data_IF_815172897850
#
_entry.id   IF_815172897850
#
_cell.length_a   1.000
_cell.length_b   1.000
_cell.length_c   1.000
_cell.angle_alpha   90.00
_cell.angle_beta   90.00
_cell.angle_gamma   90.00
#
_symmetry.space_group_name_H-M   'P 1'
#
loop_
_entity.id
_entity.type
_entity.pdbx_description
1 polymer ?
#
# COMPACT_ATOMS: atom_id res chain seq x y z
N UNK A 1 32.70 2.44 -4.82
CA UNK A 1 33.35 2.99 -3.52
C UNK A 1 33.15 2.15 -2.46
N UNK A 2 34.29 1.80 -1.74
CA UNK A 2 34.74 1.23 -0.54
C UNK A 2 33.91 1.90 0.55
N UNK A 3 32.96 0.91 1.10
CA UNK A 3 32.29 1.51 2.15
C UNK A 3 33.05 1.56 3.39
N UNK A 4 33.39 2.75 3.60
CA UNK A 4 34.52 3.00 4.98
C UNK A 4 33.23 3.13 6.32
N UNK A 5 33.92 1.65 7.48
CA UNK A 5 32.60 1.76 8.64
C UNK A 5 34.14 2.32 9.90
N UNK A 6 32.86 2.90 10.23
CA UNK A 6 33.71 3.53 11.48
C UNK A 6 33.56 2.64 13.24
N UNK A 7 32.27 2.39 12.84
CA UNK A 7 32.63 1.36 14.71
C UNK A 7 31.62 0.06 14.32
N UNK A 8 31.87 -1.14 14.93
CA UNK A 8 30.92 -2.41 14.59
C UNK A 8 30.66 -2.91 16.05
N UNK A 9 29.30 -3.34 16.08
CA UNK A 9 29.00 -4.43 17.23
C UNK A 9 28.57 -5.58 16.77
N UNK A 10 28.97 -7.34 17.43
CA UNK A 10 28.67 -8.32 16.85
C UNK A 10 27.71 -8.87 17.41
N UNK A 11 26.81 -9.61 17.07
CA UNK A 11 25.57 -10.37 17.36
C UNK A 11 26.34 -11.69 18.21
N UNK A 12 25.86 -12.28 19.29
CA UNK A 12 25.65 -13.67 19.35
C UNK A 12 25.52 -14.95 18.41
N UNK A 13 24.84 -14.27 17.22
CA UNK A 13 24.58 -15.11 16.11
C UNK A 13 25.75 -14.78 14.87
N UNK A 14 26.68 -13.64 15.30
CA UNK A 14 27.46 -13.32 14.02
C UNK A 14 26.94 -12.86 13.31
N UNK A 15 26.00 -12.42 13.32
CA UNK A 15 25.77 -10.69 12.32
C UNK A 15 26.57 -9.71 12.85
N UNK A 16 26.78 -8.75 11.99
CA UNK A 16 27.38 -7.26 12.35
C UNK A 16 26.69 -6.37 11.92
N UNK A 17 26.49 -5.23 12.96
CA UNK A 17 26.10 -4.12 12.93
C UNK A 17 27.21 -3.39 12.47
N UNK A 18 27.35 -1.87 11.84
CA UNK A 18 27.97 -1.16 11.56
C UNK A 18 27.59 -0.01 11.46
N UNK A 19 27.94 1.23 11.85
CA UNK A 19 27.95 2.39 11.61
C UNK A 19 29.43 3.04 10.34
N UNK A 20 28.49 3.74 9.13
CA UNK A 20 28.94 4.24 7.98
C UNK A 20 29.75 4.81 8.34
N UNK A 21 31.10 5.43 8.02
CA UNK A 21 31.55 6.59 8.15
C UNK A 21 30.84 8.08 7.81
N UNK A 22 31.11 9.08 8.65
CA UNK A 22 30.30 9.99 7.85
C UNK A 22 30.45 11.03 7.33
N UNK A 23 29.83 10.98 6.06
CA UNK A 23 30.07 12.50 5.19
C UNK A 23 29.59 13.46 5.38
N UNK A 24 30.22 14.53 4.77
CA UNK A 24 29.60 16.27 5.42
C UNK A 24 28.01 16.63 4.96
N UNK A 25 27.67 16.96 6.18
CA UNK A 25 25.87 17.53 6.05
C UNK A 25 25.50 17.34 4.82
N UNK A 26 26.15 18.33 3.73
CA UNK A 26 25.34 18.90 2.51
C UNK A 26 25.50 17.40 1.40
N UNK A 27 26.19 16.46 1.76
CA UNK A 27 26.38 15.04 1.26
C UNK A 27 24.98 14.20 1.56
N UNK A 28 24.75 14.11 3.14
CA UNK A 28 23.78 13.44 3.31
C UNK A 28 22.53 13.85 3.35
N UNK A 29 22.56 15.84 3.31
CA UNK A 29 20.99 15.84 2.86
C UNK A 29 20.66 15.92 1.45
N UNK A 30 21.75 15.95 0.56
CA UNK A 30 21.51 15.67 -0.81
C UNK A 30 21.59 14.37 -1.32
N UNK A 31 21.83 13.11 -0.37
CA UNK A 31 21.28 11.74 -0.99
C UNK A 31 19.87 11.72 -0.46
N UNK A 32 19.53 12.19 0.64
CA UNK A 32 17.96 12.29 1.24
C UNK A 32 17.05 12.97 0.14
N UNK A 33 17.46 14.43 -0.37
CA UNK A 33 16.55 14.69 -1.24
C UNK A 33 16.73 13.97 -2.70
N UNK A 34 17.65 13.41 -2.85
CA UNK A 34 17.61 12.51 -4.09
C UNK A 34 16.62 11.58 -4.02
N UNK A 35 16.63 10.32 -2.78
CA UNK A 35 15.79 9.37 -2.35
C UNK A 35 14.30 10.11 -2.31
N UNK A 36 13.95 11.30 -1.39
CA UNK A 36 12.58 11.89 -1.86
C UNK A 36 11.95 12.10 -3.55
N UNK A 37 13.17 12.54 -3.79
CA UNK A 37 12.84 12.73 -5.41
C UNK A 37 12.45 11.87 -6.01
N UNK A 38 13.52 10.67 -6.14
CA UNK A 38 13.30 9.51 -7.46
C UNK A 38 12.23 8.79 -6.70
N UNK A 39 12.27 8.69 -5.68
CA UNK A 39 11.20 7.78 -5.32
C UNK A 39 11.87 6.05 -4.97
N UNK A 40 13.24 6.50 -5.30
CA UNK A 40 14.25 5.13 -5.23
C UNK A 40 14.51 5.23 -3.80
N UNK A 41 14.75 3.49 -3.50
CA UNK A 41 14.97 3.42 -2.33
C UNK A 41 16.19 2.53 -2.73
N UNK A 42 16.83 2.24 -3.84
CA UNK A 42 18.41 1.89 -4.06
C UNK A 42 19.04 3.48 -4.04
N UNK A 43 20.17 3.30 -3.13
CA UNK A 43 21.26 4.67 -2.88
C UNK A 43 20.79 5.21 -1.80
N UNK A 44 20.02 5.09 -0.98
CA UNK A 44 19.27 5.62 -0.01
C UNK A 44 20.22 6.02 1.27
N UNK A 45 20.26 6.91 1.91
CA UNK A 45 21.54 7.09 3.09
C UNK A 45 21.33 5.96 4.42
N UNK A 46 21.78 5.17 4.36
CA UNK A 46 21.78 4.36 5.74
C UNK A 46 22.87 4.12 6.66
N UNK A 47 22.81 4.96 7.75
CA UNK A 47 24.42 4.76 8.48
C UNK A 47 24.56 4.39 9.19
N UNK A 48 23.85 3.57 9.41
CA UNK A 48 24.29 2.00 10.13
C UNK A 48 23.74 0.87 9.36
N UNK A 49 24.21 -0.49 9.16
CA UNK A 49 24.19 -1.83 8.17
C UNK A 49 24.09 -2.84 9.02
N UNK A 50 23.17 -3.64 8.70
CA UNK A 50 23.56 -5.08 9.29
C UNK A 50 23.87 -5.85 8.05
N UNK A 51 25.01 -6.26 8.43
CA UNK A 51 25.95 -7.30 7.84
C UNK A 51 25.65 -8.90 8.50
N UNK A 52 25.48 -9.62 7.43
CA UNK A 52 25.85 -11.34 7.79
C UNK A 52 27.10 -11.64 7.39
N UNK A 53 27.23 -12.67 8.03
CA UNK A 53 28.69 -13.52 7.93
C UNK A 53 29.39 -13.29 6.55
N UNK A 54 28.95 -12.70 5.38
CA UNK A 54 29.55 -12.61 4.19
C UNK A 54 29.19 -11.27 3.64
N UNK A 55 28.92 -10.37 4.36
CA UNK A 55 29.46 -8.67 4.58
C UNK A 55 28.09 -8.42 3.23
N UNK A 56 27.05 -9.35 3.82
CA UNK A 56 26.08 -9.18 2.51
C UNK A 56 25.19 -8.30 3.77
N UNK A 57 24.51 -6.24 3.12
CA UNK A 57 23.67 -6.50 4.05
C UNK A 57 22.68 -6.79 3.96
N UNK A 58 21.69 -6.55 5.06
CA UNK A 58 20.49 -7.72 5.37
C UNK A 58 19.54 -6.74 6.22
N UNK A 59 19.70 -5.33 6.67
CA UNK A 59 18.74 -4.58 7.57
C UNK A 59 17.68 -4.53 7.08
N UNK A 60 16.95 -4.94 7.46
CA UNK A 60 15.15 -4.62 7.50
C UNK A 60 14.83 -3.16 7.31
N UNK A 61 14.16 -2.73 6.34
CA UNK A 61 13.44 -1.31 6.08
C UNK A 61 11.88 -1.26 6.25
N UNK A 62 11.60 -0.97 8.13
CA UNK A 62 9.96 -0.60 8.17
C UNK A 62 9.94 0.69 7.77
N UNK A 63 9.00 1.07 6.62
CA UNK A 63 8.71 2.43 6.41
C UNK A 63 9.59 3.08 5.17
N UNK A 64 9.47 4.23 4.95
CA UNK A 64 10.63 5.03 3.55
C UNK A 64 11.84 4.80 3.65
N UNK A 65 12.08 5.11 5.00
CA UNK A 65 13.86 4.94 5.47
C UNK A 65 14.04 4.02 6.04
N UNK A 66 15.72 3.62 5.78
CA UNK A 66 16.08 2.67 6.99
C UNK A 66 16.07 3.02 8.36
N UNK A 67 16.82 2.52 9.44
CA UNK A 67 17.03 3.32 10.49
C UNK A 67 17.39 4.18 10.72
N UNK A 68 17.59 5.18 10.59
CA UNK A 68 18.81 6.49 10.37
C UNK A 68 18.81 7.66 11.55
N UNK A 69 17.54 7.33 12.71
CA UNK A 69 17.80 8.80 13.50
C UNK A 69 16.45 9.32 13.36
N UNK A 70 16.70 10.67 12.97
CA UNK A 70 16.11 11.60 12.56
C UNK A 70 16.80 12.28 11.26
N UNK A 71 15.32 12.14 10.01
CA UNK A 71 16.17 12.74 8.65
C UNK A 71 15.35 14.33 8.50
N UNK A 72 15.18 14.59 9.62
CA UNK A 72 14.56 16.23 9.20
C UNK A 72 15.92 16.85 8.48
N UNK A 73 15.19 17.63 7.29
CA UNK A 73 16.12 18.19 6.35
C UNK A 73 15.69 19.76 6.09
N UNK A 74 14.76 20.52 7.36
CA UNK A 74 14.17 21.65 7.14
C UNK A 74 15.71 22.66 7.42
N UNK A 75 16.31 23.49 6.30
CA UNK A 75 16.71 24.12 6.74
C UNK A 75 16.91 25.34 6.63
N UNK A 76 15.70 25.62 7.20
CA UNK A 76 15.48 27.19 7.69
C UNK A 76 15.77 27.55 9.91
N UNK A 77 16.10 26.93 10.26
CA UNK A 77 16.84 26.84 11.49
C UNK A 77 18.32 26.75 11.01
N UNK A 78 19.00 27.93 12.19
CA UNK A 78 20.21 28.14 12.00
C UNK A 78 20.89 27.32 13.47
N UNK A 79 20.04 26.44 14.06
CA UNK A 79 20.29 25.52 14.86
C UNK A 79 21.40 24.41 14.56
N UNK A 80 22.49 24.44 15.13
CA UNK A 80 23.72 23.25 14.39
C UNK A 80 22.32 21.80 14.38
N UNK A 81 21.82 22.15 15.83
CA UNK A 81 20.49 20.08 15.90
C UNK A 81 19.90 19.99 14.84
N UNK A 82 19.74 21.04 14.14
CA UNK A 82 18.52 20.73 12.37
C UNK A 82 19.81 19.91 11.42
N UNK A 83 18.52 19.00 10.65
CA UNK A 83 19.14 18.39 9.50
C UNK A 83 19.87 16.72 10.03
N UNK A 84 20.24 15.84 9.19
CA UNK A 84 20.34 14.61 9.61
C UNK A 84 21.28 14.17 10.56
N UNK A 85 20.67 12.71 11.48
CA UNK A 85 21.48 12.47 12.73
C UNK A 85 22.79 11.74 12.07
N UNK A 86 24.01 12.06 12.62
CA UNK A 86 24.90 11.76 12.84
C UNK A 86 25.44 10.17 13.76
N UNK A 87 24.87 9.48 13.02
CA UNK A 87 25.41 8.56 13.98
C UNK A 87 26.90 7.59 13.35
N UNK A 88 27.34 7.62 15.14
CA UNK A 88 28.58 7.13 14.64
C UNK A 88 28.97 6.02 15.66
N UNK A 89 28.34 5.40 16.72
CA UNK A 89 28.72 4.17 17.12
C UNK A 89 27.12 3.36 17.51
N UNK A 90 27.26 2.15 17.40
CA UNK A 90 25.89 0.84 17.56
C UNK A 90 26.72 -0.13 18.48
N UNK A 91 25.63 -0.31 19.71
CA UNK A 91 25.68 -1.11 20.02
C UNK A 91 24.55 -2.68 20.13
N UNK A 92 24.58 -3.31 20.45
CA UNK A 92 23.98 -4.53 20.69
C UNK A 92 23.22 -5.01 21.81
N UNK A 93 21.87 -4.88 22.00
CA UNK A 93 21.48 -4.60 23.26
C UNK A 93 20.71 -6.19 23.66
N UNK A 94 20.11 -6.10 24.75
CA UNK A 94 19.27 -7.38 24.72
C UNK A 94 17.90 -7.62 23.95
N UNK A 95 17.97 -9.19 23.76
CA UNK A 95 16.08 -9.47 23.13
C UNK A 95 16.36 -8.90 21.40
N UNK A 96 17.73 -8.62 20.37
CA UNK A 96 18.13 -8.32 19.64
C UNK A 96 18.08 -7.20 18.90
N UNK A 97 17.49 -5.90 20.02
CA UNK A 97 17.43 -4.42 20.37
C UNK A 97 19.32 -4.42 19.61
N UNK A 98 19.39 -2.96 19.59
CA UNK A 98 20.53 -2.29 19.01
C UNK A 98 19.89 -0.57 18.82
N UNK A 99 21.32 -0.31 19.43
CA UNK A 99 21.14 1.29 19.69
C UNK A 99 22.25 2.20 19.00
N UNK A 100 21.69 3.27 18.74
CA UNK A 100 22.85 3.96 18.14
C UNK A 100 23.05 5.45 18.73
N UNK A 101 24.34 5.87 18.10
CA UNK A 101 24.52 7.26 19.11
C UNK A 101 24.63 8.15 17.68
N UNK A 102 23.52 9.20 18.12
CA UNK A 102 23.77 10.57 17.24
C UNK A 102 24.38 12.02 17.65
N UNK A 103 25.62 12.06 17.50
CA UNK A 103 26.54 12.94 17.87
C UNK A 103 25.95 14.21 17.43
N UNK A 104 25.63 14.38 16.39
CA UNK A 104 24.95 16.07 16.12
C UNK A 104 23.70 16.08 17.29
N UNK A 105 22.97 15.47 18.13
CA UNK A 105 21.56 15.94 19.00
C UNK A 105 22.19 14.98 20.41
N UNK A 106 23.08 14.81 20.67
CA UNK A 106 23.64 13.82 21.83
C UNK A 106 22.56 12.60 22.27
N UNK A 107 21.82 12.16 21.24
CA UNK A 107 20.38 11.10 21.22
C UNK A 107 21.14 10.17 21.01
N UNK A 108 20.69 8.72 21.94
CA UNK A 108 20.52 7.91 21.48
C UNK A 108 19.18 7.32 20.95
N UNK A 109 18.97 6.04 19.89
CA UNK A 109 17.82 5.65 19.30
C UNK A 109 18.41 4.13 19.53
N UNK A 110 17.21 3.55 19.54
CA UNK A 110 17.31 2.21 19.91
C UNK A 110 15.87 1.59 19.32
N UNK A 111 16.46 0.33 18.10
CA UNK A 111 15.48 -0.30 17.55
C UNK A 111 15.49 -1.48 17.74
N UNK A 112 14.31 -2.07 17.57
CA UNK A 112 14.10 -4.14 17.42
C UNK A 112 14.96 -4.48 16.28
N UNK A 113 14.77 -5.93 16.37
CA UNK A 113 15.47 -6.35 14.66
C UNK A 113 15.16 -5.97 13.90
N UNK A 114 13.52 -5.74 13.35
CA UNK A 114 13.21 -5.62 12.36
C UNK A 114 13.10 -3.90 11.95
N UNK A 115 14.22 -2.95 12.89
CA UNK A 115 14.16 -1.75 12.30
C UNK A 115 13.29 -1.01 12.99
N UNK A 116 12.23 -1.14 13.86
CA UNK A 116 10.87 -0.43 14.40
C UNK A 116 12.11 0.54 15.43
N UNK A 117 11.80 1.71 15.64
CA UNK A 117 12.10 2.76 16.16
C UNK A 117 11.57 2.25 18.07
N UNK A 118 12.24 2.06 18.78
CA UNK A 118 11.63 1.25 20.08
C UNK A 118 11.27 2.60 21.17
N UNK A 119 12.62 3.07 21.35
CA UNK A 119 12.92 4.61 22.08
C UNK A 119 13.92 5.44 21.65
N UNK A 120 14.06 6.39 22.01
CA UNK A 120 15.20 7.48 21.54
C UNK A 120 15.01 8.62 23.22
N UNK A 121 16.45 8.76 23.29
CA UNK A 121 16.63 9.92 24.80
C UNK A 121 17.67 9.98 24.78
N UNK A 122 17.86 10.84 25.55
CA UNK A 122 19.13 12.27 25.47
C UNK A 122 18.88 13.34 25.01
N UNK A 123 19.66 14.41 25.81
CA UNK A 123 19.48 15.94 25.17
C UNK A 123 20.65 16.22 25.84
N UNK A 124 21.02 17.68 25.32
CA UNK A 124 21.96 18.24 26.03
C UNK A 124 21.55 19.20 27.21
N UNK A 125 21.19 18.92 28.68
CA UNK A 125 20.77 19.23 29.01
C UNK A 125 21.65 18.71 30.55
N UNK A 126 21.38 20.27 31.31
CA UNK A 126 22.29 19.55 32.99
C UNK A 126 21.62 19.06 33.28
N UNK A 127 20.20 18.83 33.48
CA UNK A 127 19.83 17.56 34.12
C UNK A 127 20.31 16.24 34.29
N UNK A 128 19.87 15.61 35.07
CA UNK A 128 20.33 14.59 35.54
C UNK A 128 19.65 13.45 34.39
N UNK A 129 20.86 12.67 33.96
CA UNK A 129 20.82 11.88 32.58
C UNK A 129 20.67 13.00 30.75
N UNK A 130 20.85 14.09 31.82
CA UNK A 130 21.81 14.43 30.21
C UNK A 130 22.61 14.49 29.39
N UNK A 131 23.14 14.11 28.12
CA UNK A 131 24.14 13.71 27.84
C UNK A 131 25.04 14.83 27.43
N UNK A 132 25.89 15.67 27.58
CA UNK A 132 26.77 16.87 26.88
C UNK A 132 27.49 16.44 25.55
N UNK A 133 27.99 15.43 25.30
CA UNK A 133 28.75 15.21 24.10
C UNK A 133 29.22 13.16 24.03
N UNK A 134 28.06 12.66 23.43
CA UNK A 134 28.26 11.46 23.34
C UNK A 134 29.23 10.77 22.51
N UNK A 135 30.03 9.98 23.10
CA UNK A 135 31.10 9.03 22.21
C UNK A 135 31.00 7.65 22.20
N UNK A 136 30.71 7.12 22.79
CA UNK A 136 30.43 5.65 22.82
C UNK A 136 29.16 4.96 23.51
N UNK A 137 28.37 4.13 22.86
CA UNK A 137 26.93 3.24 23.89
C UNK A 137 28.18 1.63 23.83
N UNK A 138 27.86 1.50 25.01
CA UNK A 138 27.88 -0.17 25.26
C UNK A 138 26.98 -0.97 26.38
N UNK A 139 26.71 -2.12 26.39
CA UNK A 139 25.41 -2.63 27.08
C UNK A 139 26.62 -3.85 27.91
N UNK A 140 25.95 -3.51 29.21
CA UNK A 140 26.45 -4.84 30.35
C UNK A 140 25.17 -5.33 30.74
N UNK A 141 24.97 -6.34 30.28
CA UNK A 141 23.45 -7.20 30.57
C UNK A 141 22.24 -6.50 30.36
N UNK A 142 21.47 -5.53 30.90
CA UNK A 142 20.13 -4.85 31.11
C UNK A 142 20.51 -3.24 30.76
N UNK A 143 21.73 -3.04 31.78
CA UNK A 143 21.76 -1.60 31.55
C UNK A 143 22.45 -1.28 30.39
N UNK A 144 22.46 0.09 29.49
CA UNK A 144 23.07 0.53 28.67
C UNK A 144 24.24 1.88 29.36
N UNK A 145 25.37 1.83 28.89
CA UNK A 145 26.28 2.72 29.74
C UNK A 145 26.88 3.55 27.97
N UNK A 146 26.77 5.28 28.93
CA UNK A 146 27.13 5.98 27.52
C UNK A 146 28.19 6.39 28.00
N UNK A 147 29.24 6.81 27.27
CA UNK A 147 30.64 7.23 27.44
C UNK A 147 30.26 9.08 27.16
N UNK A 148 30.65 10.01 27.96
CA UNK A 148 30.01 11.28 27.87
C UNK A 148 31.70 11.90 27.62
N UNK A 149 31.96 12.31 26.54
CA UNK A 149 33.12 13.07 26.21
C UNK A 149 32.88 14.66 26.53
N UNK A 150 31.89 15.26 27.29
CA UNK A 150 32.08 16.15 27.56
C UNK A 150 33.18 16.98 28.62
N UNK A 151 32.92 18.05 29.56
CA UNK A 151 34.11 18.90 30.33
C UNK A 151 34.49 17.87 31.33
N UNK A 152 33.83 17.31 31.67
CA UNK A 152 34.21 15.77 32.70
C UNK A 152 34.02 14.65 31.82
N UNK A 153 35.11 13.80 31.32
CA UNK A 153 34.87 12.26 30.45
C UNK A 153 34.09 11.69 31.84
N UNK A 154 32.97 11.45 31.43
CA UNK A 154 31.78 10.30 32.57
C UNK A 154 31.69 9.27 31.96
N UNK A 155 31.55 8.04 32.34
CA UNK A 155 30.35 6.66 32.00
C UNK A 155 29.24 7.09 32.67
N UNK A 156 27.89 7.01 32.19
CA UNK A 156 26.50 7.03 32.67
C UNK A 156 26.20 5.88 32.48
N UNK A 157 25.79 5.34 33.34
CA UNK A 157 25.08 3.94 33.28
C UNK A 157 22.92 4.49 33.38
N UNK A 158 22.83 3.75 32.72
CA UNK A 158 21.03 3.81 32.14
C UNK A 158 20.48 2.54 32.20
N UNK A 159 19.77 2.59 33.61
CA UNK A 159 18.81 1.44 33.39
C UNK A 159 17.13 1.87 33.04
N UNK A 160 16.65 0.79 32.54
CA UNK A 160 15.56 0.84 32.13
C UNK A 160 14.43 0.87 32.81
N UNK A 161 13.61 1.65 32.35
CA UNK A 161 12.44 1.99 33.56
C UNK A 161 11.32 0.88 32.93
N UNK A 162 10.28 0.72 33.99
CA UNK A 162 9.38 -0.22 33.95
C UNK A 162 8.69 -0.27 32.99
N UNK A 163 8.49 1.32 32.11
CA UNK A 163 8.07 1.13 30.37
C UNK A 163 9.07 0.56 29.70
N UNK A 164 9.84 0.46 29.75
CA UNK A 164 11.21 0.19 28.65
C UNK A 164 10.93 -1.70 29.00
N UNK A 165 10.69 -1.93 30.20
CA UNK A 165 10.95 -3.10 30.77
C UNK A 165 9.65 -4.12 29.91
N UNK A 166 8.75 -3.17 29.66
CA UNK A 166 7.51 -4.45 29.25
C UNK A 166 8.03 -3.88 27.71
N UNK A 167 8.65 -3.01 27.22
CA UNK A 167 8.73 -3.29 25.89
C UNK A 167 9.97 -3.94 25.63
N UNK A 168 11.10 -4.62 26.23
CA UNK A 168 11.70 -5.52 26.32
C UNK A 168 11.26 -7.15 26.41
N UNK A 169 10.12 -7.36 27.42
CA UNK A 169 9.64 -8.31 27.84
C UNK A 169 8.51 -8.74 27.01
N UNK A 170 7.95 -7.92 26.29
CA UNK A 170 7.21 -8.17 24.77
C UNK A 170 7.86 -8.93 23.87
N UNK A 171 9.43 -8.41 23.29
CA UNK A 171 10.04 -8.55 22.62
C UNK A 171 10.81 -10.29 22.54
N UNK A 172 10.81 -10.27 23.75
CA UNK A 172 11.47 -11.57 24.40
C UNK A 172 10.39 -12.72 24.36
N UNK A 173 8.93 -11.98 24.85
CA UNK A 173 7.66 -13.14 24.52
C UNK A 173 7.87 -13.26 22.73
N UNK A 174 7.93 -12.39 21.81
CA UNK A 174 7.81 -12.89 20.84
C UNK A 174 8.73 -14.10 20.34
N UNK A 175 10.12 -13.64 20.65
CA UNK A 175 11.25 -14.30 20.62
C UNK A 175 11.34 -15.65 20.76
N UNK A 176 10.87 -16.00 21.84
CA UNK A 176 10.27 -17.32 22.95
C UNK A 176 8.80 -17.92 21.83
N UNK A 177 8.13 -17.61 21.23
CA UNK A 177 6.83 -17.81 20.65
C UNK A 177 5.85 -17.74 21.84
N UNK A 178 6.11 -17.38 22.96
CA UNK A 178 4.51 -16.71 23.76
C UNK A 178 3.94 -15.61 23.41
N UNK A 179 3.26 -15.93 22.36
CA UNK A 179 2.39 -14.34 21.44
C UNK A 179 1.33 -14.42 22.41
N UNK A 180 0.67 -14.68 23.17
CA UNK A 180 -0.36 -13.95 24.06
C UNK A 180 0.44 -13.15 25.07
N UNK A 181 1.44 -13.36 25.48
CA UNK A 181 2.04 -12.75 26.57
C UNK A 181 2.61 -11.86 25.85
N UNK A 182 3.61 -11.85 24.71
CA UNK A 182 3.66 -10.69 23.97
C UNK A 182 2.37 -9.44 23.62
N UNK A 183 1.48 -10.12 23.51
CA UNK A 183 -0.01 -9.15 22.98
C UNK A 183 0.10 -8.42 24.42
N UNK A 184 -0.09 -8.98 25.57
CA UNK A 184 -0.61 -8.58 27.05
C UNK A 184 0.50 -7.53 27.07
N UNK A 185 1.56 -7.94 26.93
CA UNK A 185 2.89 -7.00 27.06
C UNK A 185 3.06 -5.68 26.64
N UNK A 186 2.40 -5.60 24.95
CA UNK A 186 2.63 -4.36 24.38
C UNK A 186 1.28 -3.86 24.59
N UNK A 187 -0.11 -4.49 25.24
CA UNK A 187 -1.10 -3.44 25.25
C UNK A 187 -0.63 -2.81 26.45
N UNK A 188 -0.17 -3.17 27.76
CA UNK A 188 0.44 -2.87 28.75
C UNK A 188 1.43 -1.39 28.21
N UNK A 189 1.94 -1.54 27.63
CA UNK A 189 2.78 -0.29 26.55
C UNK A 189 1.73 0.48 25.85
N UNK A 190 0.79 0.00 25.23
CA UNK A 190 -0.22 1.18 24.53
C UNK A 190 -1.32 1.59 26.02
N UNK A 191 -1.52 1.24 27.14
CA UNK A 191 -2.07 1.62 28.06
C UNK A 191 -1.47 3.31 28.69
N UNK A 192 -0.09 3.05 28.46
CA UNK A 192 0.64 4.41 28.88
C UNK A 192 1.09 5.12 27.96
N UNK A 193 1.05 4.78 26.67
CA UNK A 193 1.39 5.93 25.62
C UNK A 193 0.79 4.97 24.24
N UNK A 194 -0.25 5.42 24.24
CA UNK A 194 -1.43 4.92 23.13
C UNK A 194 -0.99 5.41 21.70
N UNK A 195 -0.33 6.24 21.42
CA UNK A 195 0.17 6.79 20.02
C UNK A 195 1.39 5.94 19.86
N UNK A 196 2.01 4.71 20.48
CA UNK A 196 3.13 4.19 20.65
C UNK A 196 3.16 3.08 18.78
N UNK A 197 3.31 3.73 18.20
CA UNK A 197 3.05 2.63 16.86
C UNK A 197 3.42 1.04 16.87
N UNK A 198 5.17 1.07 17.33
CA UNK A 198 5.48 0.04 17.29
C UNK A 198 4.95 -1.17 18.24
N UNK A 199 4.20 -0.58 19.07
CA UNK A 199 3.44 -2.00 19.54
C UNK A 199 2.05 -2.09 19.14
N UNK A 200 1.54 -1.46 18.16
CA UNK A 200 0.27 -2.20 17.41
C UNK A 200 1.02 -2.87 16.44
N UNK A 201 2.32 -2.59 16.07
CA UNK A 201 2.90 -3.73 15.01
C UNK A 201 3.23 -4.77 15.49
N UNK A 202 3.48 -4.73 16.80
CA UNK A 202 3.96 -5.96 17.53
C UNK A 202 3.12 -6.90 18.30
N UNK A 203 2.20 -6.55 18.73
CA UNK A 203 0.56 -6.96 18.57
C UNK A 203 0.26 -7.41 17.23
N UNK A 204 0.35 -7.36 15.90
CA UNK A 204 -0.07 -7.36 14.95
C UNK A 204 0.57 -8.79 14.41
N UNK A 205 1.98 -8.77 14.76
CA UNK A 205 3.10 -9.48 14.61
C UNK A 205 3.23 -10.54 15.59
N UNK A 206 3.12 -10.61 16.50
CA UNK A 206 2.57 -11.77 17.42
C UNK A 206 1.04 -12.04 17.09
N UNK A 207 -0.25 -11.61 16.79
CA UNK A 207 -0.89 -12.66 16.64
C UNK A 207 -1.16 -13.25 15.17
N UNK A 208 -0.09 -12.10 14.21
CA UNK A 208 -0.13 -12.73 13.02
C UNK A 208 0.49 -14.19 13.13
N UNK A 209 1.51 -14.58 13.48
CA UNK A 209 2.46 -15.94 14.06
C UNK A 209 1.80 -16.87 14.58
N UNK A 210 0.37 -16.27 15.73
CA UNK A 210 -0.10 -17.40 16.43
C UNK A 210 -1.26 -18.25 15.47
N UNK A 211 -1.37 -17.03 13.77
CA UNK A 211 -2.20 -17.50 13.11
C UNK A 211 -3.96 -17.01 13.05
N UNK A 212 -3.67 -16.06 14.00
CA UNK A 212 -5.09 -14.67 13.92
C UNK A 212 -4.91 -13.71 13.21
N UNK A 213 -4.85 -14.51 12.17
CA UNK A 213 -4.75 -13.21 10.59
C UNK A 213 -5.75 -12.43 10.76
N UNK A 214 -6.91 -12.23 11.36
CA UNK A 214 -8.18 -11.68 10.72
C UNK A 214 -7.92 -10.58 12.20
N UNK A 215 -7.42 -10.72 12.81
CA UNK A 215 -7.51 -10.03 14.26
C UNK A 215 -6.24 -9.01 14.44
N UNK A 216 -5.11 -9.78 13.43
CA UNK A 216 -4.08 -8.87 13.27
C UNK A 216 -3.88 -7.36 12.16
N UNK A 217 -5.23 -7.59 11.52
CA UNK A 217 -5.46 -6.74 10.52
C UNK A 217 -5.70 -5.05 11.28
N UNK A 218 -7.12 -5.47 11.96
CA UNK A 218 -6.96 -3.94 13.06
C UNK A 218 -5.86 -3.58 13.73
N UNK A 219 -5.30 -4.10 14.30
CA UNK A 219 -3.79 -3.71 14.57
C UNK A 219 -2.58 -2.93 13.44
N UNK A 220 -2.27 -3.95 12.63
CA UNK A 220 -1.83 -3.14 11.31
C UNK A 220 -2.75 -1.92 11.02
N UNK A 221 -3.56 -2.04 10.71
CA UNK A 221 -4.75 -0.56 10.43
C UNK A 221 -4.21 0.36 11.13
N UNK A 222 -4.35 0.19 12.08
CA UNK A 222 -4.26 1.55 13.65
C UNK A 222 -2.50 1.80 13.46
N UNK A 223 -1.70 1.09 13.03
CA UNK A 223 -0.12 1.39 13.18
C UNK A 223 -0.02 2.03 11.30
N UNK A 224 -0.71 2.24 10.60
CA UNK A 224 -0.56 2.01 8.94
C UNK A 224 0.27 1.20 8.01
N UNK A 225 0.44 0.22 8.59
CA UNK A 225 1.38 -1.04 8.38
C UNK A 225 0.81 -1.41 7.48
N UNK A 226 0.63 -0.92 6.18
CA UNK A 226 -0.17 -1.89 4.89
C UNK A 226 0.95 -3.03 3.91
N UNK A 227 2.02 -3.06 4.29
CA UNK A 227 2.41 -4.44 3.93
C UNK A 227 2.10 -5.62 4.64
N UNK A 228 2.17 -5.33 5.86
CA UNK A 228 1.99 -6.30 6.62
C UNK A 228 0.51 -6.44 6.88
N UNK A 229 -0.82 -5.45 6.75
CA UNK A 229 -1.92 -5.61 6.52
C UNK A 229 -2.06 -6.64 5.69
N UNK A 230 -1.47 -6.26 4.37
CA UNK A 230 -1.70 -7.03 3.14
C UNK A 230 -1.44 -8.34 3.44
N UNK A 231 -0.16 -8.94 3.69
CA UNK A 231 0.69 -10.15 4.23
C UNK A 231 -1.21 -10.79 4.52
N UNK A 232 -1.23 -10.28 5.98
CA UNK A 232 -2.31 -11.10 7.06
C UNK A 232 -3.93 -11.09 5.86
N UNK A 233 -4.08 -10.03 5.05
CA UNK A 233 -5.62 -10.04 4.06
C UNK A 233 -5.31 -11.06 3.00
N UNK A 234 -3.74 -11.31 2.93
CA UNK A 234 -3.56 -12.73 1.96
C UNK A 234 -4.00 -13.91 2.52
N UNK A 235 -3.48 -14.04 3.80
CA UNK A 235 -3.80 -15.19 4.55
C UNK A 235 -4.98 -15.31 5.07
N UNK A 236 -6.04 -14.56 5.23
CA UNK A 236 -7.44 -14.70 5.74
C UNK A 236 -8.84 -14.59 4.22
N UNK A 237 -7.85 -14.17 3.33
CA UNK A 237 -8.37 -14.53 2.08
C UNK A 237 -8.21 -15.73 1.24
N UNK A 238 -6.70 -16.20 1.74
CA UNK A 238 -6.63 -17.71 0.89
C UNK A 238 -7.73 -19.05 2.20
N UNK A 239 -7.67 -18.59 3.70
CA UNK A 239 -8.72 -19.21 3.98
C UNK A 239 -9.93 -19.43 3.70
N UNK A 240 -10.50 -18.22 3.96
CA UNK A 240 -12.03 -17.93 2.78
C UNK A 240 -11.73 -18.83 1.72
N UNK A 241 -10.92 -18.94 0.55
CA UNK A 241 -10.97 -19.33 -0.72
C UNK A 241 -11.20 -20.52 -0.41
N UNK A 242 -10.33 -21.35 0.59
CA UNK A 242 -9.93 -22.67 0.79
C UNK A 242 -11.25 -23.20 1.03
N UNK A 243 -12.29 -22.46 1.49
CA UNK A 243 -13.71 -23.18 2.09
C UNK A 243 -14.58 -22.90 1.01
N UNK A 244 -14.64 -21.88 0.04
CA UNK A 244 -15.34 -21.67 -1.01
C UNK A 244 -15.50 -21.97 -2.36
N UNK A 245 -14.27 -22.46 -2.37
CA UNK A 245 -13.70 -22.52 -4.11
C UNK A 245 -14.97 -23.32 -4.95
N UNK A 246 -15.34 -24.38 -4.38
CA UNK A 246 -15.81 -25.01 -4.45
C UNK A 246 -17.10 -24.76 -4.70
N UNK A 247 -18.08 -24.08 -4.22
CA UNK A 247 -19.06 -23.29 -4.55
C UNK A 247 -18.78 -22.05 -5.14
N UNK A 248 -17.52 -21.62 -5.28
CA UNK A 248 -17.15 -20.71 -6.48
C UNK A 248 -17.98 -21.07 -7.98
N UNK A 249 -16.93 -22.37 -8.45
CA UNK A 249 -16.89 -23.12 -9.28
C UNK A 249 -18.71 -23.44 -9.81
N UNK A 250 -19.04 -23.97 -8.83
CA UNK A 250 -20.82 -24.18 -8.90
C UNK A 250 -21.05 -22.88 -9.40
N UNK A 251 -21.20 -22.24 -8.99
CA UNK A 251 -22.03 -20.94 -9.41
C UNK A 251 -21.59 -20.26 -10.84
N UNK A 252 -19.98 -20.73 -11.25
CA UNK A 252 -19.95 -19.88 -12.59
C UNK A 252 -20.40 -20.70 -13.29
N UNK A 253 -20.18 -22.06 -13.47
CA UNK A 253 -21.27 -23.08 -14.07
C UNK A 253 -22.57 -23.03 -14.25
N UNK A 254 -23.14 -22.51 -12.97
CA UNK A 254 -24.49 -22.39 -13.24
C UNK A 254 -24.90 -20.71 -13.60
N UNK A 255 -23.68 -19.93 -13.49
CA UNK A 255 -24.17 -18.48 -14.29
C UNK A 255 -24.12 -18.69 -15.73
N UNK A 256 -22.53 -19.80 -16.32
CA UNK A 256 -22.71 -20.17 -17.94
C UNK A 256 -23.55 -20.73 -18.08
N UNK A 257 -24.37 -21.88 -17.67
CA UNK A 257 -25.72 -22.43 -17.81
C UNK A 257 -26.77 -21.11 -18.22
N UNK A 258 -26.91 -20.52 -17.00
CA UNK A 258 -28.18 -20.05 -17.14
C UNK A 258 -27.96 -18.96 -18.53
N UNK A 259 -26.42 -18.01 -18.66
CA UNK A 259 -26.62 -17.47 -19.58
C UNK A 259 -26.74 -18.27 -20.95
N UNK A 260 -26.16 -19.55 -21.33
CA UNK A 260 -26.44 -20.14 -22.57
C UNK A 260 -28.13 -20.40 -22.58
N UNK A 261 -28.74 -20.64 -21.56
CA UNK A 261 -30.38 -20.73 -21.68
C UNK A 261 -31.28 -18.70 -22.17
N UNK A 262 -30.14 -18.01 -21.59
CA UNK A 262 -31.02 -16.62 -22.06
C UNK A 262 -30.29 -16.27 -22.92
N UNK A 263 -29.49 -16.26 -24.16
CA UNK A 263 -29.37 -16.40 -24.92
C UNK A 263 -30.52 -17.26 -25.90
N UNK A 264 -30.59 -18.77 -25.97
CA UNK A 264 -31.33 -19.36 -26.55
C UNK A 264 -32.84 -18.61 -26.56
N UNK A 265 -32.73 -18.02 -25.47
CA UNK A 265 -34.59 -17.80 -25.12
C UNK A 265 -34.81 -16.54 -25.83
N UNK A 266 -33.76 -15.47 -25.90
CA UNK A 266 -33.69 -14.01 -26.85
C UNK A 266 -33.75 -14.44 -28.52
N UNK A 267 -32.78 -15.61 -28.84
CA UNK A 267 -32.77 -16.16 -29.99
C UNK A 267 -34.47 -16.40 -30.17
N UNK A 268 -34.86 -17.41 -29.62
CA UNK A 268 -36.30 -17.45 -29.43
C UNK A 268 -37.65 -16.23 -29.67
N UNK A 269 -37.05 -15.29 -28.80
CA UNK A 269 -37.91 -14.03 -29.30
C UNK A 269 -38.08 -13.66 -30.24
N UNK A 270 -36.54 -12.87 -30.28
CA UNK A 270 -36.13 -11.94 -31.82
C UNK A 270 -36.83 -13.03 -32.98
N UNK A 271 -36.74 -14.38 -32.75
CA UNK A 271 -37.27 -14.39 -34.14
C UNK A 271 -38.78 -14.87 -34.01
N UNK A 272 -39.68 -14.40 -33.23
CA UNK A 272 -40.72 -14.48 -32.96
C UNK A 272 -41.53 -13.08 -33.30
N UNK A 273 -40.31 -11.78 -32.85
CA UNK A 273 -40.65 -10.71 -33.65
C UNK A 273 -40.17 -10.59 -34.77
N UNK A 274 -40.04 -11.31 -36.26
CA UNK A 274 -40.18 -11.31 -37.53
C UNK A 274 -41.39 -12.11 -37.92
N UNK A 275 -42.39 -11.95 -37.80
CA UNK A 275 -44.01 -11.98 -38.79
C UNK A 275 -44.50 -11.20 -39.48
N UNK A 276 -43.83 -11.07 -40.46
CA UNK A 276 -44.73 -10.41 -41.90
C UNK A 276 -44.49 -8.76 -42.19
N UNK A 277 -43.30 -8.79 -41.77
CA UNK A 277 -42.66 -6.99 -42.01
C UNK A 277 -43.15 -6.03 -41.11
N UNK A 278 -43.80 -6.08 -40.17
CA UNK A 278 -44.91 -5.31 -39.29
C UNK A 278 -44.57 -5.96 -37.51
N UNK A 279 -43.34 -5.84 -37.18
CA UNK A 279 -43.52 -6.33 -35.68
C UNK A 279 -43.49 -4.86 -34.59
N UNK A 280 -45.12 -5.37 -33.96
CA UNK A 280 -45.29 -4.62 -32.87
C UNK A 280 -44.06 -5.13 -31.86
N UNK A 281 -43.39 -4.28 -31.34
CA UNK A 281 -41.85 -4.82 -30.77
C UNK A 281 -42.57 -4.09 -29.75
N UNK A 282 -42.26 -5.20 -28.74
CA UNK A 282 -42.19 -4.52 -27.23
C UNK A 282 -40.70 -3.68 -26.64
N UNK A 283 -40.62 -2.78 -25.33
CA UNK A 283 -39.55 -2.74 -25.37
C UNK A 283 -38.42 -3.23 -25.56
N UNK A 284 -39.03 -4.41 -24.26
CA UNK A 284 -38.20 -5.72 -23.65
C UNK A 284 -37.46 -6.45 -25.10
N UNK A 285 -38.09 -6.50 -26.44
CA UNK A 285 -37.62 -7.06 -27.23
C UNK A 285 -36.47 -6.11 -27.85
N UNK A 286 -36.79 -4.69 -28.50
CA UNK A 286 -35.91 -3.66 -28.49
C UNK A 286 -34.52 -4.24 -27.88
N UNK A 287 -34.54 -4.33 -26.59
CA UNK A 287 -33.13 -4.45 -25.75
C UNK A 287 -32.58 -6.12 -26.01
N UNK A 288 -33.55 -6.72 -25.89
CA UNK A 288 -32.78 -7.95 -26.50
C UNK A 288 -32.30 -8.34 -27.32
N UNK A 289 -32.64 -7.59 -28.15
CA UNK A 289 -31.71 -7.67 -29.52
C UNK A 289 -30.98 -7.31 -30.00
N UNK A 290 -30.44 -6.06 -28.92
CA UNK A 290 -28.38 -5.52 -28.87
C UNK A 290 -27.70 -6.93 -28.36
N UNK A 291 -28.57 -7.87 -27.86
CA UNK A 291 -27.66 -9.48 -27.87
C UNK A 291 -27.21 -10.24 -29.04
N UNK A 292 -28.56 -9.61 -29.53
CA UNK A 292 -28.40 -10.61 -31.33
C UNK A 292 -27.51 -9.77 -32.42
N UNK A 293 -27.02 -8.26 -31.82
CA UNK A 293 -26.57 -7.30 -32.95
C UNK A 293 -24.66 -7.88 -32.28
N UNK A 294 -24.60 -8.11 -31.22
CA UNK A 294 -22.62 -8.38 -30.41
C UNK A 294 -22.47 -9.73 -31.36
N UNK A 295 -23.12 -10.74 -31.51
CA UNK A 295 -22.81 -11.79 -31.73
C UNK A 295 -23.19 -11.91 -33.33
N UNK A 296 -23.98 -11.30 -34.39
CA UNK A 296 -23.93 -11.10 -35.67
C UNK A 296 -24.12 -9.80 -35.84
N UNK A 297 -22.90 -9.17 -36.08
CA UNK A 297 -22.94 -7.93 -36.07
C UNK A 297 -23.14 -7.40 -37.93
N UNK A 298 -22.82 -8.27 -38.92
CA UNK A 298 -23.39 -7.48 -39.79
C UNK A 298 -24.77 -8.10 -40.29
N UNK A 299 -25.16 -8.69 -39.77
CA UNK A 299 -26.88 -9.18 -39.79
C UNK A 299 -28.40 -8.13 -39.01
N UNK A 300 -27.21 -8.10 -37.88
CA UNK A 300 -27.69 -7.25 -36.72
C UNK A 300 -27.65 -5.77 -37.67
N UNK A 301 -26.75 -5.30 -37.83
CA UNK A 301 -26.58 -3.89 -38.48
C UNK A 301 -27.67 -3.52 -39.39
N UNK A 302 -27.75 -4.95 -40.47
CA UNK A 302 -28.83 -4.70 -41.86
C UNK A 302 -29.66 -4.26 -41.40
N UNK A 303 -30.07 -5.56 -39.96
CA UNK A 303 -31.84 -5.96 -39.56
C UNK A 303 -32.38 -4.07 -38.80
N UNK A 304 -30.84 -3.88 -38.27
CA UNK A 304 -31.31 -2.28 -37.23
C UNK A 304 -31.85 -1.40 -38.31
N UNK A 305 -31.57 -1.67 -39.58
CA UNK A 305 -31.89 -0.47 -40.93
C UNK A 305 -32.93 -0.74 -41.29
N UNK A 306 -33.09 -1.88 -41.93
CA UNK A 306 -34.11 -2.38 -43.36
C UNK A 306 -35.61 -2.73 -41.97
N UNK A 307 -35.40 -3.71 -40.92
CA UNK A 307 -36.02 -3.93 -40.07
C UNK A 307 -36.87 -2.93 -39.18
N UNK A 308 -35.94 -2.23 -39.39
CA UNK A 308 -36.26 -1.41 -37.89
C UNK A 308 -36.33 -1.59 -36.65
N UNK A 309 -35.44 -2.99 -36.37
CA UNK A 309 -35.60 -3.57 -34.70
C UNK A 309 -35.24 -2.83 -33.53
N UNK A 310 -34.41 -2.11 -33.41
CA UNK A 310 -33.67 -1.08 -32.79
C UNK A 310 -34.73 0.22 -32.38
N UNK A 311 -35.04 0.33 -31.09
CA UNK A 311 -35.40 1.93 -30.69
C UNK A 311 -34.36 2.86 -30.36
N UNK A 312 -34.73 3.88 -30.38
CA UNK A 312 -34.27 4.93 -29.50
C UNK A 312 -34.53 5.23 -28.25
N UNK A 313 -35.28 4.41 -27.61
CA UNK A 313 -35.71 4.35 -25.98
C UNK A 313 -34.61 3.09 -25.67
N UNK A 314 -34.00 2.15 -26.58
CA UNK A 314 -33.59 0.95 -26.09
C UNK A 314 -32.17 1.53 -26.32
N UNK A 315 -31.65 2.23 -27.13
CA UNK A 315 -30.38 3.17 -26.94
C UNK A 315 -29.77 3.86 -25.83
N UNK A 316 -31.06 4.43 -25.55
CA UNK A 316 -30.62 5.76 -23.94
C UNK A 316 -30.20 4.66 -22.98
N UNK A 317 -30.99 3.45 -22.97
CA UNK A 317 -30.70 2.05 -22.19
C UNK A 317 -29.07 1.90 -22.17
N UNK A 318 -28.75 1.69 -23.49
CA UNK A 318 -27.38 0.93 -23.69
C UNK A 318 -26.48 2.23 -23.42
N UNK A 319 -26.80 3.34 -24.09
CA UNK A 319 -25.52 4.32 -23.23
C UNK A 319 -25.97 4.92 -21.89
N UNK A 320 -26.80 4.75 -21.05
CA UNK A 320 -26.89 4.65 -19.62
C UNK A 320 -26.01 3.01 -18.57
N UNK A 321 -26.31 2.37 -19.61
CA UNK A 321 -25.80 0.98 -19.06
C UNK A 321 -24.25 1.63 -19.11
N UNK A 322 -23.38 1.89 -20.03
CA UNK A 322 -22.36 2.44 -20.70
C UNK A 322 -21.44 2.80 -19.62
N UNK A 323 -22.79 4.26 -19.40
CA UNK A 323 -21.87 5.06 -18.34
C UNK A 323 -22.44 5.09 -16.74
N UNK A 324 -23.26 4.26 -16.50
CA UNK A 324 -22.74 3.21 -15.48
C UNK A 324 -21.54 2.22 -14.94
N UNK A 325 -21.05 1.52 -16.42
CA UNK A 325 -20.17 0.61 -16.32
C UNK A 325 -18.57 1.59 -16.51
N UNK A 326 -18.86 2.60 -16.99
CA UNK A 326 -17.65 3.39 -16.88
C UNK A 326 -17.54 4.14 -15.30
N UNK A 327 -18.31 4.21 -15.07
CA UNK A 327 -18.45 4.98 -13.45
C UNK A 327 -17.66 3.63 -12.40
N UNK A 328 -18.16 2.79 -12.60
CA UNK A 328 -17.74 1.80 -11.50
C UNK A 328 -16.92 1.45 -12.12
N UNK A 329 -16.10 1.42 -12.95
CA UNK A 329 -14.77 1.04 -13.38
C UNK A 329 -14.18 2.27 -12.42
N UNK A 330 -14.38 3.09 -12.62
CA UNK A 330 -13.71 4.36 -11.71
C UNK A 330 -13.76 4.15 -10.54
N UNK A 331 -14.93 4.22 -9.89
CA UNK A 331 -15.05 4.12 -8.40
C UNK A 331 -15.26 2.75 -7.52
N UNK A 332 -15.88 1.82 -8.16
CA UNK A 332 -15.99 0.40 -7.88
C UNK A 332 -14.80 -0.41 -7.92
N UNK A 333 -13.95 -0.41 -8.66
CA UNK A 333 -12.82 -1.20 -9.15
C UNK A 333 -11.70 -1.41 -8.06
N UNK A 334 -11.00 -2.12 -7.78
CA UNK A 334 -10.06 -2.24 -6.60
C UNK A 334 -9.15 -1.83 -6.81
N UNK A 335 -8.01 -1.24 -6.28
CA UNK A 335 -6.72 -0.76 -6.31
C UNK A 335 -5.43 -1.35 -7.82
N UNK A 336 -5.78 -2.59 -8.05
CA UNK A 336 -4.81 -3.16 -9.25
C UNK A 336 -5.41 -2.62 -10.64
N UNK A 337 -6.80 -2.42 -10.55
CA UNK A 337 -7.43 -1.91 -11.84
C UNK A 337 -7.57 -0.42 -12.25
N UNK A 338 -7.29 0.57 -10.98
CA UNK A 338 -7.49 1.86 -10.87
C UNK A 338 -6.28 2.45 -9.88
N UNK A 339 -5.02 2.14 -9.95
CA UNK A 339 -3.77 2.34 -9.58
C UNK A 339 -4.14 3.94 -9.45
N UNK A 340 -4.42 4.63 -9.51
CA UNK A 340 -4.21 6.38 -9.51
C UNK A 340 -5.50 6.98 -8.64
N UNK A 341 -6.34 5.77 -8.42
CA UNK A 341 -7.71 6.63 -7.58
C UNK A 341 -7.91 7.72 -7.43
N UNK A 342 -8.41 8.41 -8.85
CA UNK A 342 -8.47 9.88 -9.33
C UNK A 342 -10.16 9.68 -8.81
N UNK A 343 -10.73 11.23 -8.35
CA UNK A 343 -11.70 11.47 -7.86
C UNK A 343 -12.44 11.84 -9.28
N UNK A 344 -13.54 10.50 -9.81
CA UNK A 344 -14.43 10.53 -10.72
C UNK A 344 -16.08 10.61 -10.41
N UNK A 345 -16.53 12.01 -11.05
CA UNK A 345 -18.08 12.29 -10.85
C UNK A 345 -18.68 11.46 -11.85
N UNK A 346 -19.60 11.37 -11.76
CA UNK A 346 -20.74 10.54 -12.43
C UNK A 346 -20.93 10.97 -13.37
N UNK A 347 -20.94 12.93 -13.66
CA UNK A 347 -20.18 13.79 -14.59
C UNK A 347 -19.64 13.57 -15.91
N UNK A 348 -18.18 12.99 -15.00
CA UNK A 348 -16.89 13.38 -15.90
C UNK A 348 -17.24 12.29 -16.76
N UNK A 349 -17.84 11.14 -16.10
CA UNK A 349 -17.97 9.40 -16.89
C UNK A 349 -18.88 9.64 -18.15
N UNK A 350 -20.37 10.31 -17.56
CA UNK A 350 -21.23 10.62 -18.35
C UNK A 350 -20.61 11.34 -19.95
N UNK A 351 -19.87 12.52 -19.65
CA UNK A 351 -19.05 13.13 -20.50
C UNK A 351 -18.13 12.48 -21.21
N UNK A 352 -17.65 11.76 -21.01
CA UNK A 352 -16.56 10.63 -21.60
C UNK A 352 -17.04 9.81 -22.41
N UNK A 353 -18.54 9.24 -22.10
CA UNK A 353 -18.77 8.61 -23.32
C UNK A 353 -19.92 9.40 -24.18
N UNK A 354 -20.64 10.06 -24.13
CA UNK A 354 -21.54 10.78 -24.71
C UNK A 354 -21.01 11.82 -25.60
N UNK A 355 -19.76 12.67 -25.13
CA UNK A 355 -18.63 13.38 -26.23
C UNK A 355 -18.25 12.72 -27.21
N UNK A 356 -17.32 11.42 -27.53
CA UNK A 356 -16.72 10.95 -28.32
C UNK A 356 -17.98 10.49 -28.83
N UNK A 357 -19.21 9.58 -28.53
CA UNK A 357 -20.49 9.24 -29.11
C UNK A 357 -20.96 10.32 -30.09
N UNK A 358 -21.08 11.28 -29.63
CA UNK A 358 -22.01 12.77 -30.41
C UNK A 358 -20.52 12.90 -31.57
N UNK A 359 -20.03 12.89 -31.51
CA UNK A 359 -18.45 13.21 -32.54
C UNK A 359 -18.68 12.66 -33.55
N UNK A 360 -18.91 11.23 -32.90
CA UNK A 360 -18.83 10.26 -33.84
C UNK A 360 -19.86 10.13 -34.75
N UNK A 361 -20.94 10.47 -34.21
CA UNK A 361 -22.44 10.43 -34.92
C UNK A 361 -22.39 11.80 -35.81
N UNK A 362 -22.07 12.69 -35.53
CA UNK A 362 -21.53 13.99 -36.19
C UNK A 362 -20.92 13.44 -37.50
N UNK A 363 -20.14 13.62 -37.17
CA UNK A 363 -18.61 12.92 -38.28
C UNK A 363 -19.54 11.84 -39.09
N UNK A 364 -19.88 10.70 -38.78
CA UNK A 364 -20.80 9.54 -39.73
C UNK A 364 -21.92 10.34 -40.36
N UNK A 365 -22.85 11.07 -40.04
CA UNK A 365 -23.85 11.93 -40.56
C UNK A 365 -23.54 12.69 -41.72
N UNK A 366 -22.09 13.69 -41.52
CA UNK A 366 -21.56 14.39 -42.30
C UNK A 366 -21.31 13.38 -43.64
N UNK A 367 -20.23 12.22 -43.19
CA UNK A 367 -19.82 11.91 -44.22
C UNK A 367 -20.94 11.24 -44.75
N UNK A 368 -22.00 10.65 -44.65
CA UNK A 368 -22.70 9.79 -45.04
C UNK A 368 -23.47 11.08 -46.45
N UNK A 369 -23.99 12.03 -45.65
CA UNK A 369 -24.73 12.94 -46.62
C UNK A 369 -23.71 13.26 -47.28
N UNK A 370 -22.14 13.92 -47.45
CA UNK A 370 -21.51 14.01 -48.31
C UNK A 370 -21.09 12.99 -50.05
N UNK A 371 -21.81 11.81 -49.25
CA UNK A 371 -21.38 10.77 -50.16
C UNK A 371 -22.74 9.99 -50.80
N UNK A 372 -24.19 11.33 -50.86
CA UNK A 372 -25.18 10.32 -50.88
C UNK A 372 -25.70 8.73 -49.98
N UNK A 373 -25.21 8.94 -49.55
CA UNK A 373 -25.92 7.70 -48.28
C UNK A 373 -27.08 7.70 -47.55
N UNK A 374 -27.93 6.63 -47.58
CA UNK A 374 -29.19 6.89 -47.33
C UNK A 374 -29.12 6.62 -45.96
N UNK A 375 -28.74 7.41 -44.66
CA UNK A 375 -28.53 7.31 -43.30
C UNK A 375 -28.57 8.43 -42.94
N UNK A 376 -29.80 8.40 -42.38
CA UNK A 376 -30.26 9.51 -41.33
C UNK A 376 -29.34 9.50 -39.77
N UNK A 377 -29.71 10.84 -39.41
CA UNK A 377 -28.93 10.66 -37.73
C UNK A 377 -29.30 9.99 -36.83
N UNK A 378 -30.84 9.75 -36.99
CA UNK A 378 -31.62 8.87 -36.32
C UNK A 378 -31.05 7.00 -36.34
N UNK A 379 -30.71 6.50 -37.22
CA UNK A 379 -30.38 5.18 -37.96
C UNK A 379 -28.66 5.39 -37.43
N UNK A 380 -27.89 6.59 -37.13
CA UNK A 380 -26.38 6.26 -37.22
C UNK A 380 -26.78 6.26 -35.67
N UNK A 381 -26.99 6.73 -34.80
CA UNK A 381 -27.70 6.97 -33.07
C UNK A 381 -27.81 5.44 -32.82
N UNK A 382 -29.12 4.99 -33.38
CA UNK A 382 -29.29 4.17 -32.77
C UNK A 382 -28.71 2.35 -32.98
N UNK A 383 -27.67 2.70 -34.27
CA UNK A 383 -26.64 1.74 -34.82
C UNK A 383 -25.47 2.43 -33.62
N UNK A 384 -24.90 3.58 -33.37
CA UNK A 384 -24.01 3.49 -32.20
C UNK A 384 -24.15 3.58 -31.01
N UNK A 385 -25.05 2.93 -30.50
CA UNK A 385 -25.94 2.79 -29.31
C UNK A 385 -25.62 1.44 -28.94
N UNK A 386 -25.95 0.30 -29.84
CA UNK A 386 -26.72 -1.19 -30.33
C UNK A 386 -24.97 -1.48 -30.76
#
# INVERSE_FOLDING_TARGET
ASTEYRNVSITEEGFIYATVDVKSDSDLEGEIENGMTSGSLTGVYSPVKLLNSKGTEIMKRNGFWPPAGEVDIDSLDASEKIGVSKLTDVAVGPERTWTTIDTKRNRTYTYDYNGNLLFAFGDNSAMLGGIGNVVAVVYQGNSMLILDGGNTNSITVYDRTEYGDLIVKALNAENNMEYDLAVECWKGVLQRNSNYDAAYVGIGNALYRDGRYKESLDYYEAAYDTENWSKSWTEVRRDWMSKYVLIFVAIIVAVIFAWAKFLKFAKKVNKAATVDGKARKTFGQECLYGFYVIFHPFDGFYDLKHEHRGSVRASFVFIGAAILTFFYQAVGVGYVMNPTREFSSLLTQALSVLVPLVLFMVANWCLTTLFDGEGSLKDIFIASSY
#
